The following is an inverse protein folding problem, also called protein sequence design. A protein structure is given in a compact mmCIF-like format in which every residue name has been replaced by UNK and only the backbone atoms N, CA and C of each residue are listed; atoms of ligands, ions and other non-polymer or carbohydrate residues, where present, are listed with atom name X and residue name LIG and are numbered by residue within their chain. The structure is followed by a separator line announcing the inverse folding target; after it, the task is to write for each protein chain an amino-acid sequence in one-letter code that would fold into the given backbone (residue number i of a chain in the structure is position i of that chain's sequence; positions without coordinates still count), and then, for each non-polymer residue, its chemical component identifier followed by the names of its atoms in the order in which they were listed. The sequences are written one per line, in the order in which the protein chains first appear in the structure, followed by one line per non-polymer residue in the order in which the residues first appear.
data_IF_060502364140
#
_entry.id   IF_060502364140
#
_cell.length_a   1.000
_cell.length_b   1.000
_cell.length_c   1.000
_cell.angle_alpha   90.00
_cell.angle_beta   90.00
_cell.angle_gamma   90.00
#
_symmetry.space_group_name_H-M   'P 1'
#
loop_
_entity.id
_entity.type
_entity.pdbx_description
1 polymer ?
#
# COMPACT_ATOMS: atom_id res chain seq x y z
N UNK A 1 0.36 -5.72 -24.46
CA UNK A 1 -0.56 -5.60 -24.01
C UNK A 1 -1.19 -5.86 -22.24
N UNK A 2 -1.10 -4.99 -21.53
CA UNK A 2 -1.54 -6.07 -19.57
C UNK A 2 -2.72 -5.97 -20.15
N UNK A 3 -2.74 -7.62 -19.56
CA UNK A 3 -3.64 -8.37 -19.32
C UNK A 3 -4.92 -7.70 -18.36
N UNK A 4 -5.97 -7.51 -18.91
CA UNK A 4 -7.23 -7.00 -17.88
C UNK A 4 -7.73 -8.18 -16.94
N UNK A 5 -7.16 -8.22 -15.77
CA UNK A 5 -7.74 -9.38 -15.11
C UNK A 5 -9.48 -9.30 -14.48
N UNK A 6 -9.57 -10.29 -14.59
CA UNK A 6 -11.35 -9.86 -14.11
C UNK A 6 -11.08 -10.37 -12.54
N UNK A 7 -12.32 -10.37 -11.62
CA UNK A 7 -11.89 -10.00 -9.80
C UNK A 7 -11.99 -11.68 -9.70
N UNK A 8 -11.85 -12.85 -10.61
CA UNK A 8 -11.64 -13.72 -9.55
C UNK A 8 -9.66 -14.23 -10.02
N UNK A 9 -9.42 -13.41 -11.46
CA UNK A 9 -8.22 -13.72 -11.84
C UNK A 9 -6.88 -12.84 -10.55
N UNK A 10 -8.03 -11.68 -10.26
CA UNK A 10 -7.33 -11.01 -9.58
C UNK A 10 -7.23 -11.60 -8.22
N UNK A 11 -8.32 -12.03 -7.39
CA UNK A 11 -7.99 -12.97 -6.26
C UNK A 11 -6.79 -14.02 -5.94
N UNK A 12 -6.94 -15.13 -7.11
CA UNK A 12 -6.16 -16.02 -7.46
C UNK A 12 -4.36 -15.32 -7.46
N UNK A 13 -4.46 -13.52 -8.31
CA UNK A 13 -3.17 -13.00 -8.76
C UNK A 13 -2.26 -12.89 -6.90
N UNK A 14 -3.61 -12.84 -6.01
CA UNK A 14 -3.36 -12.26 -4.69
C UNK A 14 -2.68 -13.19 -3.49
N UNK A 15 -3.26 -14.65 -3.80
CA UNK A 15 -2.90 -15.95 -3.18
C UNK A 15 -1.34 -16.35 -4.06
N UNK A 16 -1.20 -16.00 -4.88
CA UNK A 16 -0.38 -15.99 -5.96
C UNK A 16 1.31 -15.13 -5.01
N UNK A 17 0.64 -13.69 -5.34
CA UNK A 17 1.74 -13.00 -4.98
C UNK A 17 1.93 -13.38 -3.29
N UNK A 18 1.02 -13.29 -2.35
CA UNK A 18 1.03 -13.95 -0.93
C UNK A 18 1.96 -14.89 -0.56
N UNK A 19 1.82 -16.29 -1.59
CA UNK A 19 2.81 -17.45 -1.45
C UNK A 19 4.50 -16.77 -2.13
N UNK A 20 4.63 -16.12 -3.03
CA UNK A 20 5.62 -15.63 -3.47
C UNK A 20 6.32 -14.66 -2.32
N UNK A 21 5.48 -14.19 -1.31
CA UNK A 21 6.01 -13.37 -0.50
C UNK A 21 6.97 -13.89 0.53
N UNK A 22 5.92 -14.93 0.78
CA UNK A 22 6.64 -16.23 2.00
C UNK A 22 7.73 -17.00 1.55
N UNK A 23 7.90 -17.46 0.46
CA UNK A 23 8.92 -17.63 -0.25
C UNK A 23 10.22 -17.12 -0.27
N UNK A 24 10.18 -15.36 -0.60
CA UNK A 24 11.12 -14.85 -0.34
C UNK A 24 11.81 -14.69 1.38
N UNK A 25 10.97 -14.84 1.91
CA UNK A 25 10.95 -14.86 3.99
C UNK A 25 12.03 -16.62 4.20
N UNK A 26 11.38 -17.40 3.24
CA UNK A 26 12.45 -18.53 3.10
C UNK A 26 13.56 -18.33 2.29
N UNK A 27 13.72 -17.69 2.05
CA UNK A 27 14.85 -17.23 0.73
C UNK A 27 16.02 -16.60 1.64
N UNK A 28 15.76 -16.03 3.27
CA UNK A 28 16.51 -15.23 3.78
C UNK A 28 16.32 -13.71 4.10
N UNK A 29 15.21 -13.54 2.82
CA UNK A 29 15.02 -11.92 2.97
C UNK A 29 14.32 -11.65 4.48
N UNK A 30 14.14 -10.64 4.95
CA UNK A 30 13.72 -10.06 6.28
C UNK A 30 12.75 -9.01 5.99
N UNK A 31 11.83 -8.78 6.10
CA UNK A 31 10.69 -8.33 5.69
C UNK A 31 9.67 -7.58 6.97
N UNK A 32 9.05 -6.59 6.89
CA UNK A 32 7.89 -6.80 7.81
C UNK A 32 6.71 -7.51 7.31
N UNK A 33 6.46 -8.52 7.65
CA UNK A 33 5.35 -9.21 7.44
C UNK A 33 4.32 -8.76 7.36
N UNK A 34 3.37 -8.10 8.56
CA UNK A 34 2.22 -8.10 9.16
C UNK A 34 1.89 -6.90 8.54
N UNK A 35 2.27 -6.27 7.92
CA UNK A 35 2.24 -4.80 7.11
C UNK A 35 2.17 -4.81 5.76
N UNK A 36 3.29 -6.29 5.29
CA UNK A 36 3.12 -5.85 3.82
C UNK A 36 1.55 -7.17 3.33
N UNK A 37 1.50 -8.04 4.22
CA UNK A 37 0.13 -8.87 3.98
C UNK A 37 -0.96 -8.02 4.35
N UNK A 38 -1.15 -7.04 5.01
CA UNK A 38 -2.41 -6.35 5.64
C UNK A 38 -2.83 -5.74 3.89
N UNK A 39 -1.97 -5.14 3.04
CA UNK A 39 -2.22 -4.46 1.99
C UNK A 39 -1.89 -4.89 0.95
N UNK A 40 -1.89 -5.86 0.89
CA UNK A 40 -1.55 -6.91 -0.75
C UNK A 40 -2.63 -6.27 -1.47
N UNK A 41 -4.18 -7.06 -1.18
CA UNK A 41 -5.22 -7.22 -1.63
C UNK A 41 -5.68 -5.73 -2.49
N UNK A 42 -4.99 -4.47 -1.72
CA UNK A 42 -5.48 -3.48 -2.00
C UNK A 42 -4.06 -2.76 -3.46
N UNK A 43 -3.21 -3.40 -3.27
CA UNK A 43 -1.79 -2.83 -3.81
C UNK A 43 -2.38 -4.23 -5.23
N UNK A 44 -2.46 -5.19 -5.49
CA UNK A 44 -3.13 -6.52 -6.14
C UNK A 44 -3.97 -5.95 -7.43
N UNK A 45 -5.34 -5.29 -6.78
CA UNK A 45 -6.51 -4.47 -7.35
C UNK A 45 -5.56 -3.07 -8.07
N UNK A 46 -4.65 -2.37 -7.31
CA UNK A 46 -4.68 -1.60 -8.20
C UNK A 46 -3.71 -1.30 -9.83
N UNK A 47 -2.82 -2.50 -9.18
CA UNK A 47 -1.32 -2.92 -10.43
C UNK A 47 -2.42 -3.84 -11.41
N UNK A 48 -3.34 -4.54 -11.41
CA UNK A 48 -3.49 -5.72 -11.97
C UNK A 48 -4.97 -5.37 -12.10
N UNK A 49 -5.87 -4.23 -12.11
CA UNK A 49 -7.01 -4.00 -12.69
C UNK A 49 -6.74 -2.86 -13.37
N UNK A 50 -5.88 -2.60 -14.50
CA UNK A 50 -5.60 -1.03 -14.94
C UNK A 50 -6.51 0.07 -14.36
N UNK A 51 -5.74 0.21 -12.77
CA UNK A 51 -6.23 1.56 -12.40
C UNK A 51 -4.86 2.18 -12.57
N UNK A 52 -3.56 1.87 -12.14
CA UNK A 52 -2.50 2.34 -11.81
C UNK A 52 -1.88 1.02 -13.32
N UNK A 53 -0.87 2.10 -14.14
CA UNK A 53 -0.15 1.37 -15.14
C UNK A 53 1.19 2.18 -14.94
N UNK A 54 1.90 1.13 -13.91
CA UNK A 54 3.37 1.16 -13.46
C UNK A 54 4.60 1.57 -15.43
N UNK A 55 4.24 0.71 -15.92
CA UNK A 55 4.91 0.50 -16.98
C UNK A 55 4.92 1.74 -18.01
N UNK A 56 3.82 2.61 -17.87
CA UNK A 56 3.47 3.55 -18.75
C UNK A 56 4.74 4.67 -18.53
N UNK A 57 4.93 5.28 -19.65
CA UNK A 57 5.43 6.54 -19.89
C UNK A 57 4.92 7.75 -19.50
N UNK A 58 3.61 7.65 -19.05
CA UNK A 58 2.63 8.95 -18.74
C UNK A 58 1.76 8.25 -18.12
N UNK A 59 2.49 7.59 -16.99
CA UNK A 59 1.45 6.24 -15.63
C UNK A 59 0.99 7.65 -14.96
N UNK A 60 0.15 7.81 -14.00
CA UNK A 60 -0.09 8.29 -12.98
C UNK A 60 1.22 7.93 -12.02
N UNK A 61 0.90 8.85 -10.75
CA UNK A 61 1.70 8.54 -9.37
C UNK A 61 1.31 7.56 -8.43
N UNK A 62 2.09 7.13 -7.55
CA UNK A 62 2.31 6.00 -6.84
C UNK A 62 2.68 6.04 -5.36
N UNK A 63 2.18 6.82 -4.19
CA UNK A 63 3.51 6.61 -2.85
C UNK A 63 2.79 6.13 -2.10
N UNK A 64 4.04 4.85 -1.87
CA UNK A 64 3.94 3.72 -1.09
C UNK A 64 4.16 4.02 0.77
N UNK A 65 3.47 5.51 1.21
CA UNK A 65 3.81 6.09 2.52
C UNK A 65 4.38 5.17 3.27
N UNK A 66 3.47 3.84 3.72
CA UNK A 66 4.15 2.68 4.33
C UNK A 66 5.01 2.34 3.66
N UNK A 67 6.11 2.46 3.92
CA UNK A 67 7.23 2.22 3.02
C UNK A 67 7.88 0.68 3.28
N UNK A 68 7.58 0.53 4.85
CA UNK A 68 7.88 -1.04 5.43
C UNK A 68 7.10 -2.03 4.62
N UNK A 69 6.29 -1.45 3.67
CA UNK A 69 5.59 -2.72 2.68
C UNK A 69 6.28 -3.12 1.65
N UNK A 70 7.45 -2.57 1.68
CA UNK A 70 8.25 -2.45 -0.07
C UNK A 70 8.19 -3.83 -0.58
N UNK A 71 8.10 -4.69 0.34
CA UNK A 71 8.54 -6.04 -0.05
C UNK A 71 7.52 -6.54 -1.52
N UNK A 72 5.72 -6.32 -0.70
CA UNK A 72 4.68 -6.28 -1.76
C UNK A 72 4.99 -5.38 -3.25
N UNK A 73 5.50 -4.52 -3.10
CA UNK A 73 6.06 -3.38 -4.29
C UNK A 73 7.08 -4.62 -5.12
N UNK A 74 8.10 -5.01 -4.70
CA UNK A 74 8.74 -5.49 -5.47
C UNK A 74 8.39 -6.81 -5.96
N UNK A 75 7.20 -7.40 -5.07
CA UNK A 75 6.94 -8.68 -5.69
C UNK A 75 6.06 -8.46 -7.01
N UNK A 76 5.58 -7.60 -6.98
CA UNK A 76 4.74 -6.74 -8.27
C UNK A 76 5.53 -6.77 -9.35
N UNK A 77 6.28 -6.17 -9.02
CA UNK A 77 7.89 -5.61 -10.40
C UNK A 77 8.06 -6.79 -10.74
N UNK A 78 8.68 -7.67 -10.28
CA UNK A 78 8.98 -9.10 -10.55
C UNK A 78 8.10 -9.27 -11.32
N UNK A 79 6.98 -9.86 -10.47
CA UNK A 79 5.63 -10.58 -11.60
C UNK A 79 5.64 -9.98 -12.91
N UNK A 80 5.56 -8.44 -13.03
CA UNK A 80 5.52 -7.77 -14.15
C UNK A 80 6.74 -7.70 -14.87
N UNK A 81 7.78 -8.68 -14.49
CA UNK A 81 9.02 -8.54 -15.28
C UNK A 81 9.51 -7.17 -15.31
N UNK A 82 9.34 -6.13 -14.30
CA UNK A 82 10.13 -5.27 -14.65
C UNK A 82 11.43 -4.55 -13.70
N UNK A 83 11.65 -5.88 -12.53
CA UNK A 83 12.65 -5.87 -11.61
C UNK A 83 12.62 -7.46 -11.80
N UNK A 84 14.22 -7.74 -12.22
CA UNK A 84 14.44 -9.29 -11.87
C UNK A 84 14.71 -9.55 -10.58
N UNK A 85 14.26 -10.64 -10.04
CA UNK A 85 14.65 -11.28 -8.60
C UNK A 85 16.53 -11.43 -8.56
N UNK A 86 17.21 -11.68 -9.12
CA UNK A 86 18.70 -11.54 -8.88
C UNK A 86 19.25 -10.19 -9.04
N UNK A 87 18.31 -8.97 -9.62
CA UNK A 87 18.78 -7.62 -9.09
C UNK A 87 17.89 -7.23 -7.44
N UNK A 88 17.15 -7.58 -7.08
CA UNK A 88 16.42 -7.67 -5.85
C UNK A 88 17.68 -8.05 -4.94
N UNK A 89 18.01 -9.39 -5.01
CA UNK A 89 18.72 -10.19 -4.11
C UNK A 89 20.01 -9.19 -4.23
N UNK A 90 20.67 -9.08 -5.34
CA UNK A 90 21.65 -9.02 -5.34
C UNK A 90 22.24 -6.89 -4.17
N UNK A 91 21.06 -6.24 -5.02
CA UNK A 91 20.67 -5.08 -3.97
C UNK A 91 20.48 -5.39 -2.04
N UNK A 92 19.91 -6.17 -2.16
CA UNK A 92 19.18 -6.93 -0.63
C UNK A 92 20.90 -7.38 -0.04
N UNK A 93 21.67 -8.19 -0.56
CA UNK A 93 22.77 -8.34 -0.16
C UNK A 93 23.74 -7.16 0.25
N UNK A 94 23.73 -6.03 -0.50
CA UNK A 94 24.52 -4.74 -0.83
C UNK A 94 24.09 -3.80 0.00
N UNK A 95 22.66 -4.29 0.57
CA UNK A 95 21.64 -3.51 1.56
C UNK A 95 21.08 -2.25 0.85
N UNK A 96 21.44 -2.10 -0.59
CA UNK A 96 20.63 -0.95 -1.26
C UNK A 96 19.51 -1.21 -1.40
N UNK A 97 18.55 -2.33 -0.99
CA UNK A 97 17.37 -2.28 -0.79
C UNK A 97 16.96 -2.56 0.67
N UNK A 98 17.00 -1.64 1.35
CA UNK A 98 17.09 -1.21 2.74
C UNK A 98 15.58 -1.83 3.05
N UNK A 99 15.24 -1.68 4.47
CA UNK A 99 13.66 -1.33 4.39
C UNK A 99 12.50 -0.74 3.91
N UNK A 100 12.96 0.42 3.09
CA UNK A 100 12.14 1.29 2.90
C UNK A 100 12.33 1.75 1.18
N UNK A 101 11.21 2.26 0.55
CA UNK A 101 11.31 2.55 -0.65
C UNK A 101 12.60 4.07 -1.08
N UNK A 102 13.10 3.75 -2.17
CA UNK A 102 14.35 4.63 -2.49
C UNK A 102 14.29 4.71 -4.32
N UNK A 103 13.91 6.04 -4.18
CA UNK A 103 14.28 6.53 -5.42
C UNK A 103 15.34 5.91 -6.52
N UNK A 104 16.39 5.92 -6.15
CA UNK A 104 18.29 5.93 -6.47
C UNK A 104 17.99 4.43 -7.10
N UNK A 105 17.35 3.42 -6.24
CA UNK A 105 17.45 1.98 -6.24
C UNK A 105 16.10 1.58 -7.32
N UNK A 106 15.06 2.15 -8.01
CA UNK A 106 14.22 1.98 -9.07
C UNK A 106 13.36 3.02 -9.37
N UNK A 107 13.40 3.58 -10.84
CA UNK A 107 13.00 4.20 -11.68
C UNK A 107 11.12 4.23 -11.34
N UNK A 108 10.91 3.01 -10.62
CA UNK A 108 9.79 2.71 -10.19
C UNK A 108 9.05 3.47 -8.94
N UNK A 109 9.71 3.84 -8.34
CA UNK A 109 9.77 4.72 -7.21
C UNK A 109 9.46 5.57 -7.12
N UNK A 110 8.61 7.05 -6.91
CA UNK A 110 7.98 8.20 -7.09
C UNK A 110 8.38 9.13 -5.84
N UNK A 111 8.99 8.13 -4.81
CA UNK A 111 9.08 9.31 -3.70
C UNK A 111 10.22 7.84 -2.39
N UNK A 112 10.65 9.03 -1.97
CA UNK A 112 11.72 8.23 -0.66
C UNK A 112 10.60 7.84 0.78
N UNK A 113 10.64 6.79 1.26
CA UNK A 113 9.49 6.93 1.94
C UNK A 113 10.72 6.12 3.62
N UNK A 114 9.47 6.61 4.80
CA UNK A 114 10.67 5.94 6.22
C UNK A 114 10.00 6.95 7.02
N UNK A 115 9.74 8.48 6.70
CA UNK A 115 9.45 9.08 7.78
C UNK A 115 7.65 9.61 7.72
N UNK A 116 7.27 9.29 8.46
CA UNK A 116 5.72 8.87 8.36
C UNK A 116 5.08 10.26 8.44
N UNK A 117 3.52 9.85 7.44
CA UNK A 117 2.85 11.58 7.27
C UNK A 117 3.49 12.49 6.06
N UNK A 118 4.74 12.36 5.92
CA UNK A 118 5.43 13.14 4.79
C UNK A 118 5.09 12.80 3.41
N UNK A 119 4.33 12.00 3.30
CA UNK A 119 4.05 11.41 1.62
C UNK A 119 2.82 12.66 1.03
N UNK A 120 1.79 12.77 2.04
CA UNK A 120 0.76 13.51 1.33
C UNK A 120 1.18 14.72 1.19
N UNK A 121 2.23 15.15 1.95
CA UNK A 121 2.25 16.95 1.50
C UNK A 121 3.29 16.50 0.08
N UNK A 122 3.79 15.63 0.12
CA UNK A 122 4.88 15.32 -1.69
C UNK A 122 3.21 15.04 -2.33
N UNK A 123 2.73 13.82 -2.01
CA UNK A 123 1.59 14.28 -3.27
C UNK A 123 0.38 15.57 -3.68
N UNK A 124 0.75 16.46 -2.82
CA UNK A 124 0.28 17.38 -2.65
C UNK A 124 0.83 18.23 -4.11
N UNK A 125 2.30 18.57 -3.52
CA UNK A 125 3.18 19.00 -4.06
C UNK A 125 2.97 18.46 -5.97
N UNK A 126 3.09 17.10 -6.35
CA UNK A 126 3.08 16.09 -6.96
C UNK A 126 1.76 16.72 -7.91
N UNK A 127 0.31 16.44 -7.34
CA UNK A 127 -0.85 16.94 -7.75
C UNK A 127 -0.74 18.58 -8.54
N UNK A 128 -0.58 19.87 -7.87
CA UNK A 128 -0.15 20.72 -8.24
C UNK A 128 0.33 20.79 -9.61
N UNK A 129 1.01 20.54 -9.48
CA UNK A 129 2.30 20.37 -10.66
C UNK A 129 1.81 19.36 -12.24
N UNK A 130 0.82 18.39 -11.50
CA UNK A 130 0.17 17.53 -12.53
C UNK A 130 -0.95 17.12 -12.30
N UNK A 131 -1.97 18.51 -12.21
CA UNK A 131 -3.26 18.63 -12.24
C UNK A 131 -4.15 17.18 -13.24
N UNK A 132 -3.57 17.08 -14.28
CA UNK A 132 -4.28 15.76 -15.21
C UNK A 132 -4.15 14.12 -14.94
N UNK A 133 -3.38 14.41 -13.98
CA UNK A 133 -2.56 12.61 -13.15
C UNK A 133 -3.43 12.60 -12.18
N UNK A 134 -3.09 11.14 -11.79
CA UNK A 134 -4.25 10.95 -10.34
C UNK A 134 -2.94 10.70 -9.54
N UNK A 135 -2.79 10.77 -8.21
CA UNK A 135 -1.60 10.71 -7.22
C UNK A 135 -2.65 9.82 -6.61
N UNK A 136 -1.98 8.31 -6.66
CA UNK A 136 -2.53 7.42 -5.41
C UNK A 136 -1.33 7.58 -4.84
N UNK A 137 -1.94 7.12 -2.94
CA UNK A 137 -1.13 7.50 -1.90
C UNK A 137 -1.65 5.79 -0.88
N UNK A 138 -0.95 5.22 -0.68
CA UNK A 138 -1.51 4.06 0.01
C UNK A 138 -0.27 4.61 1.64
N UNK A 139 -1.05 4.61 2.70
CA UNK A 139 -0.83 5.05 4.15
C UNK A 139 -1.31 4.21 5.13
N UNK A 140 -0.74 3.95 5.99
CA UNK A 140 -0.91 3.28 6.72
C UNK A 140 -1.64 4.09 7.97
N UNK A 141 -2.75 2.99 9.05
CA UNK A 141 -3.97 3.91 10.10
C UNK A 141 -2.79 4.53 11.08
N UNK A 142 -1.70 4.30 11.82
CA UNK A 142 -0.72 4.39 12.83
C UNK A 142 -0.34 6.04 12.33
N UNK A 143 0.17 6.16 10.60
CA UNK A 143 0.59 7.12 10.06
C UNK A 143 -0.47 8.70 10.50
N UNK A 144 -1.97 8.41 10.81
CA UNK A 144 -2.60 8.92 11.11
C UNK A 144 -2.38 10.06 12.32
N UNK A 145 -1.87 9.43 13.03
CA UNK A 145 -1.81 9.92 14.23
C UNK A 145 -0.14 11.72 13.77
N UNK A 146 -0.21 11.73 13.00
CA UNK A 146 1.22 12.33 12.52
C UNK A 146 0.33 14.01 11.65
N UNK A 147 0.65 14.90 12.97
CA UNK A 147 -0.13 16.24 13.10
C UNK A 147 0.34 16.60 11.34
N UNK A 148 1.39 16.15 10.43
CA UNK A 148 1.63 17.00 8.84
C UNK A 148 0.31 15.83 7.94
N UNK A 149 0.05 14.85 8.85
CA UNK A 149 -1.10 14.31 7.68
C UNK A 149 -2.09 15.17 7.60
N UNK A 150 -2.88 15.96 8.79
CA UNK A 150 -3.98 16.66 9.21
C UNK A 150 -3.65 17.94 8.40
N UNK A 151 -2.20 18.24 8.63
CA UNK A 151 -2.57 20.04 7.69
C UNK A 151 -2.13 19.16 6.43
N UNK A 152 -1.54 18.44 6.26
CA UNK A 152 -1.79 18.00 4.52
C UNK A 152 -3.11 17.74 3.76
N UNK A 153 -4.06 17.20 5.08
CA UNK A 153 -5.61 17.05 4.65
C UNK A 153 -6.31 18.47 4.54
N UNK A 154 -5.79 19.26 5.69
CA UNK A 154 -6.65 20.80 5.45
C UNK A 154 -6.03 21.19 4.27
N UNK A 155 -4.38 21.24 4.17
CA UNK A 155 -4.68 21.89 2.45
C UNK A 155 -5.32 21.42 1.35
N UNK A 156 -5.34 19.85 1.13
CA UNK A 156 -6.14 19.70 0.28
C UNK A 156 -7.69 20.05 0.12
N UNK A 157 -8.20 20.22 1.39
CA UNK A 157 -9.87 20.61 1.46
C UNK A 157 -9.70 21.97 0.86
N UNK A 158 -9.00 22.92 1.90
CA UNK A 158 -8.89 24.05 1.49
C UNK A 158 -8.75 24.79 0.43
N UNK A 159 -7.83 24.47 -0.37
CA UNK A 159 -7.46 24.79 -1.74
C UNK A 159 -8.07 23.62 -2.78
N UNK A 160 -9.23 22.64 -2.62
CA UNK A 160 -9.99 21.98 -3.43
C UNK A 160 -8.87 21.26 -4.50
N UNK A 161 -8.05 20.56 -4.15
CA UNK A 161 -7.06 19.72 -4.56
C UNK A 161 -8.26 18.49 -5.24
N UNK A 162 -8.06 17.97 -6.67
CA UNK A 162 -9.10 16.79 -7.38
C UNK A 162 -8.72 15.36 -7.53
N UNK A 163 -7.09 15.35 -7.66
CA UNK A 163 -6.77 14.14 -8.22
C UNK A 163 -5.96 13.29 -7.01
N UNK A 164 -6.10 13.39 -5.58
CA UNK A 164 -5.22 12.78 -4.81
C UNK A 164 -6.50 11.59 -4.48
N UNK A 165 -5.76 10.09 -4.30
CA UNK A 165 -6.60 9.18 -3.51
C UNK A 165 -5.50 8.44 -2.56
N UNK A 166 -6.14 8.74 -1.39
CA UNK A 166 -5.74 8.01 -0.35
C UNK A 166 -5.72 7.18 0.50
N UNK A 167 -5.20 6.36 -0.04
CA UNK A 167 -5.98 4.86 0.24
C UNK A 167 -5.60 4.13 2.23
N UNK A 168 -6.24 4.49 3.02
CA UNK A 168 -5.74 3.73 4.73
C UNK A 168 -5.72 2.41 4.44
N UNK A 169 -4.79 1.80 4.92
CA UNK A 169 -4.66 0.50 5.09
C UNK A 169 -4.49 0.46 6.74
N UNK A 170 -5.94 0.51 7.10
CA UNK A 170 -6.93 0.61 8.79
C UNK A 170 -6.51 -0.93 9.29
N UNK A 171 -5.07 -1.68 9.40
CA UNK A 171 -5.11 -2.75 10.43
C UNK A 171 -5.41 -2.63 11.86
N UNK A 172 -5.57 -1.53 12.32
CA UNK A 172 -5.54 -1.32 13.71
C UNK A 172 -4.82 -1.61 14.56
N UNK A 173 -3.58 -1.61 14.09
CA UNK A 173 -2.01 -2.41 14.86
C UNK A 173 -1.17 -1.18 14.60
N UNK A 174 -0.47 -0.55 15.52
CA UNK A 174 0.97 0.54 15.40
C UNK A 174 2.05 -0.62 14.99
N UNK A 175 2.85 -0.40 14.96
CA UNK A 175 4.20 -1.63 15.12
C UNK A 175 4.24 -2.56 16.47
N UNK A 176 4.17 -1.83 17.16
CA UNK A 176 4.01 -2.88 18.66
C UNK A 176 2.39 -2.93 19.81
N UNK A 177 1.79 -2.52 19.01
CA UNK A 177 0.42 -2.11 20.05
C UNK A 177 -0.86 -2.42 18.97
N UNK A 178 -1.98 -2.96 19.42
CA UNK A 178 -3.30 -2.40 19.07
C UNK A 178 -3.54 -0.89 19.49
N UNK A 179 -3.99 -0.50 18.61
CA UNK A 179 -3.85 1.09 18.67
C UNK A 179 -5.66 0.84 18.90
N UNK A 180 -6.17 1.80 20.03
CA UNK A 180 -6.78 1.16 21.03
C UNK A 180 -7.55 2.70 21.40
N UNK A 181 -6.95 3.81 20.65
CA UNK A 181 -7.76 5.20 20.82
C UNK A 181 -8.35 5.56 20.17
N UNK A 182 -9.81 6.10 20.30
CA UNK A 182 -10.51 6.64 19.51
C UNK A 182 -10.28 6.66 17.93
N UNK A 183 -11.25 5.83 16.96
CA UNK A 183 -11.39 5.81 15.85
C UNK A 183 -10.79 7.38 15.02
N UNK A 184 -9.79 7.35 15.13
CA UNK A 184 -9.49 8.70 14.50
C UNK A 184 -10.27 9.08 12.94
N UNK A 185 -10.75 7.98 12.56
CA UNK A 185 -11.38 8.51 11.19
C UNK A 185 -12.86 8.19 11.55
N UNK A 186 -13.16 8.77 13.12
CA UNK A 186 -14.21 8.96 13.02
C UNK A 186 -15.42 9.88 12.21
N UNK A 187 -16.16 9.73 11.40
CA UNK A 187 -16.91 10.38 10.50
C UNK A 187 -16.40 11.76 10.65
N UNK A 188 -17.52 12.62 11.41
CA UNK A 188 -17.71 13.44 11.83
C UNK A 188 -16.86 14.56 11.45
N UNK A 189 -15.05 14.37 11.82
CA UNK A 189 -14.03 15.12 11.74
C UNK A 189 -13.56 15.36 9.89
N UNK A 190 -13.44 13.55 9.76
CA UNK A 190 -13.40 13.36 8.49
C UNK A 190 -14.22 14.53 7.13
N UNK A 191 -15.85 14.10 8.06
CA UNK A 191 -16.77 14.94 7.16
C UNK A 191 -16.82 16.71 6.81
N UNK A 192 -16.09 16.99 7.86
CA UNK A 192 -15.78 18.68 7.49
C UNK A 192 -14.64 18.56 6.58
N UNK A 193 -13.72 18.30 6.15
CA UNK A 193 -13.34 17.98 4.93
C UNK A 193 -14.03 17.82 3.68
N UNK A 194 -14.11 18.55 3.26
CA UNK A 194 -14.19 18.29 1.39
C UNK A 194 -14.19 17.43 0.86
N UNK A 195 -13.81 16.44 1.28
CA UNK A 195 -12.96 14.83 0.58
C UNK A 195 -14.32 14.37 0.25
N UNK A 196 -14.36 12.90 -0.47
CA UNK A 196 -14.86 12.14 -0.93
C UNK A 196 -14.35 10.86 0.39
N UNK A 197 -15.12 10.44 0.84
CA UNK A 197 -14.69 9.58 2.14
C UNK A 197 -15.48 8.05 1.48
N UNK A 198 -14.66 6.91 1.83
CA UNK A 198 -15.25 5.64 0.97
C UNK A 198 -14.49 4.93 2.15
N UNK A 199 -15.55 4.01 2.70
CA UNK A 199 -14.82 2.48 3.93
C UNK A 199 -15.80 1.63 3.21
N UNK A 200 -14.65 0.06 2.99
CA UNK A 200 -14.50 -0.80 2.33
C UNK A 200 -13.99 -1.66 3.07
N UNK A 201 -14.10 -2.71 2.90
CA UNK A 201 -13.41 -4.26 2.94
C UNK A 201 -12.28 -4.69 2.17
N UNK A 202 -11.11 -4.45 2.92
CA UNK A 202 -9.83 -3.82 2.55
C UNK A 202 -8.93 -5.48 1.95
N UNK A 203 -10.20 -6.47 1.87
CA UNK A 203 -9.79 -8.08 1.49
C UNK A 203 -10.92 -8.13 0.35
N UNK A 204 -11.99 -7.79 0.86
CA UNK A 204 -12.72 -8.04 -0.38
C UNK A 204 -12.07 -7.61 -1.96
N UNK A 205 -12.13 -8.07 -2.82
CA UNK A 205 -11.44 -7.74 -4.18
C UNK A 205 -12.13 -6.65 -5.16
N UNK A 206 -13.68 -6.85 -5.12
CA UNK A 206 -14.99 -6.59 -5.74
C UNK A 206 -14.91 -5.06 -5.17
N UNK A 207 -15.15 -5.62 -3.72
CA UNK A 207 -15.64 -3.88 -3.03
C UNK A 207 -14.04 -3.03 -3.25
N UNK A 208 -12.83 -2.95 -3.12
CA UNK A 208 -11.58 -2.59 -3.70
C UNK A 208 -12.14 -2.33 -4.93
N UNK A 209 -12.27 -3.09 -5.86
CA UNK A 209 -12.79 -2.26 -7.44
C UNK A 209 -13.55 -1.29 -7.65
N UNK A 210 -14.68 -1.48 -7.11
CA UNK A 210 -15.42 -0.35 -7.48
C UNK A 210 -15.43 0.65 -6.72
N UNK A 211 -14.68 0.75 -5.59
CA UNK A 211 -14.04 1.58 -4.75
C UNK A 211 -13.11 2.61 -5.87
N UNK A 212 -12.36 1.98 -6.22
CA UNK A 212 -11.34 2.43 -7.26
C UNK A 212 -12.04 3.06 -8.31
N UNK A 213 -13.09 2.93 -9.03
CA UNK A 213 -13.21 2.76 -10.22
C UNK A 213 -14.39 4.33 -10.06
N UNK A 214 -14.97 4.18 -8.90
CA UNK A 214 -15.25 5.34 -8.32
C UNK A 214 -14.45 6.60 -8.14
N UNK A 215 -13.47 6.36 -7.36
CA UNK A 215 -12.53 7.54 -6.95
C UNK A 215 -11.88 8.29 -7.90
N UNK A 216 -11.53 6.88 -9.20
CA UNK A 216 -10.50 7.40 -10.72
C UNK A 216 -11.88 8.47 -10.82
N UNK A 217 -13.32 8.16 -10.84
CA UNK A 217 -14.11 9.18 -11.93
C UNK A 217 -14.35 10.61 -10.90
N UNK A 218 -13.86 10.87 -9.75
CA UNK A 218 -14.42 11.57 -8.49
C UNK A 218 -13.85 12.86 -9.62
N UNK A 219 -14.57 14.23 -8.97
CA UNK A 219 -13.98 15.35 -8.96
C UNK A 219 -13.55 16.09 -7.75
N UNK A 220 -13.44 15.34 -7.05
CA UNK A 220 -12.41 15.49 -5.61
C UNK A 220 -11.76 14.65 -4.78
N UNK A 221 -10.68 15.28 -4.10
CA UNK A 221 -9.94 13.75 -3.91
C UNK A 221 -10.68 13.16 -3.04
N UNK A 222 -10.03 11.59 -3.06
CA UNK A 222 -10.87 10.66 -1.84
C UNK A 222 -9.95 10.04 -0.84
N UNK A 223 -10.25 9.77 0.22
CA UNK A 223 -10.04 8.96 0.85
C UNK A 223 -10.39 7.77 1.31
N UNK A 224 -9.99 6.59 1.07
CA UNK A 224 -10.41 5.26 0.95
C UNK A 224 -9.96 4.73 2.67
N UNK A 225 -10.89 4.48 3.19
CA UNK A 225 -10.47 3.43 4.34
C UNK A 225 -10.84 2.20 4.12
N UNK A 226 -9.72 1.36 4.40
CA UNK A 226 -9.56 -0.09 3.70
C UNK A 226 -9.64 -0.78 5.41
N UNK A 227 -10.59 -1.01 5.73
CA UNK A 227 -10.78 -2.44 7.10
C UNK A 227 -9.75 -3.80 6.56
N UNK A 228 -8.44 -3.71 7.36
CA UNK A 228 -8.11 -4.61 6.61
C UNK A 228 -7.68 -5.63 7.93
N UNK A 229 -6.87 -6.91 7.94
CA UNK A 229 -6.56 -7.55 9.17
C UNK A 229 -4.92 -8.07 8.80
N UNK A 230 -3.97 -6.97 9.71
CA UNK A 230 -2.02 -7.08 9.82
C UNK A 230 -1.68 -8.77 9.81
N UNK A 231 -1.05 -9.31 8.81
CA UNK A 231 -0.77 -10.57 8.73
C UNK A 231 -2.08 -11.20 7.40
N UNK A 232 -3.07 -10.75 6.97
CA UNK A 232 -3.77 -11.54 6.25
C UNK A 232 -3.59 -12.66 5.47
N UNK A 233 -4.19 -13.36 5.65
CA UNK A 233 -4.43 -15.26 4.81
C UNK A 233 -3.06 -16.05 5.58
N UNK A 234 -3.08 -15.81 6.76
CA UNK A 234 -2.08 -16.90 7.37
C UNK A 234 -2.56 -17.23 9.10
N UNK A 235 -3.29 -17.63 9.26
CA UNK A 235 -4.13 -17.20 10.96
C UNK A 235 -3.10 -17.40 11.80
N UNK A 236 -1.50 -17.84 11.69
CA UNK A 236 -0.59 -18.06 12.79
C UNK A 236 -0.06 -16.67 12.55
N UNK A 237 -0.23 -15.44 11.27
CA UNK A 237 0.38 -14.27 11.35
C UNK A 237 -0.56 -12.92 11.45
N UNK A 238 -2.22 -13.73 11.61
CA UNK A 238 -2.57 -12.45 11.70
C UNK A 238 -3.11 -11.99 12.86
N UNK A 239 -3.13 -10.42 12.87
CA UNK A 239 -3.32 -10.41 14.27
C UNK A 239 -2.25 -10.06 15.74
N UNK A 240 -0.87 -10.75 14.96
CA UNK A 240 -0.26 -11.35 16.08
C UNK A 240 1.13 -10.20 16.31
N UNK A 241 1.18 -9.98 17.78
CA UNK A 241 2.15 -8.87 17.71
C UNK A 241 3.31 -9.45 17.60
N UNK A 242 3.64 -10.78 18.12
CA UNK A 242 4.75 -11.26 17.84
C UNK A 242 5.81 -11.01 16.39
N UNK A 243 5.04 -11.02 15.05
CA UNK A 243 5.36 -11.17 14.05
C UNK A 243 4.98 -10.02 13.10
N UNK A 244 4.78 -8.83 13.96
CA UNK A 244 5.37 -7.35 13.33
C UNK A 244 6.15 -7.46 13.33
N UNK A 245 7.34 -7.60 14.13
CA UNK A 245 9.06 -7.08 13.76
C UNK A 245 9.57 -8.75 13.70
N UNK A 246 9.20 -9.84 14.45
CA UNK A 246 10.01 -10.90 14.30
C UNK A 246 9.30 -11.89 12.60
N UNK A 247 10.57 -12.66 11.97
CA UNK A 247 10.26 -13.40 11.34
C UNK A 247 9.98 -15.00 11.53
N UNK A 248 8.74 -15.71 10.95
CA UNK A 248 8.67 -16.78 11.88
C UNK A 248 10.06 -17.73 11.46
N UNK A 249 10.11 -19.22 12.72
CA UNK A 249 10.88 -20.09 12.09
C UNK A 249 10.83 -20.23 10.49
N UNK A 250 11.69 -20.73 9.87
CA UNK A 250 12.09 -21.64 8.40
C UNK A 250 10.94 -22.68 8.24
N UNK A 251 10.33 -23.37 9.67
CA UNK A 251 9.87 -24.85 9.72
C UNK A 251 8.13 -24.10 9.56
N UNK A 252 8.17 -23.63 10.26
CA UNK A 252 6.73 -22.38 10.01
C UNK A 252 6.76 -21.62 8.85
N UNK A 253 7.92 -21.19 8.16
CA UNK A 253 7.59 -20.26 6.75
C UNK A 253 7.03 -21.68 5.99
N UNK A 254 7.65 -22.66 5.94
CA UNK A 254 7.53 -23.69 4.98
C UNK A 254 6.40 -24.70 4.76
N UNK A 255 5.66 -24.30 6.77
CA UNK A 255 4.23 -24.82 6.54
C UNK A 255 3.28 -23.98 5.82
N UNK A 256 3.69 -22.96 5.85
CA UNK A 256 2.59 -22.03 5.25
C UNK A 256 2.25 -21.93 3.68
N UNK A 257 3.33 -22.49 3.10
CA UNK A 257 3.23 -22.37 1.44
C UNK A 257 3.03 -23.95 0.79
N UNK A 258 2.77 -25.16 1.66
CA UNK A 258 2.45 -26.23 1.37
C UNK A 258 0.96 -26.43 1.09
#
# INVERSE_FOLDING_TARGET
MEKNFNIKQIKLKSEELRKKFIKLLINGFKYHIGGTLSCLDLLVVLFYSNFFKIASKNRDFFLLSKGHALAIFNIILIDKKLLSYAKLEKGYKKKNFGGQLDIFNSKFVDWNTGSLGHSLGVGIGLSIRNPKKKIWILVGDAEFEEGSVWEALFYISQNKIKNIIIIIDRNKMSASSSIQKKDIFDKKILHQLNLNILKINGHNHSDIFKCYKKCKKQIFSSIIIADTIKGKGYKILENNPKYSHQTPSIAVLKSLVK
#
